data_IF_350746766558
#
_entry.id   IF_350746766558
#
_cell.length_a   1.000
_cell.length_b   1.000
_cell.length_c   1.000
_cell.angle_alpha   90.00
_cell.angle_beta   90.00
_cell.angle_gamma   90.00
#
_symmetry.space_group_name_H-M   'P 1'
#
loop_
_entity.id
_entity.type
_entity.pdbx_description
1 polymer ?
#
# COMPACT_ATOMS: atom_id res chain seq x y z
N UNK A 1 11.27 -33.97 -12.56
CA UNK A 1 12.14 -33.01 -12.15
C UNK A 1 11.58 -32.29 -10.49
N UNK A 2 11.47 -33.05 -9.19
CA UNK A 2 11.19 -32.71 -8.54
C UNK A 2 11.84 -32.04 -7.50
N UNK A 3 11.13 -30.44 -7.92
CA UNK A 3 11.57 -29.33 -7.11
C UNK A 3 11.80 -29.80 -5.53
N UNK A 4 12.46 -29.64 -5.33
CA UNK A 4 12.70 -29.88 -3.75
C UNK A 4 11.39 -28.62 -2.49
N UNK A 5 11.16 -29.91 -1.91
CA UNK A 5 9.98 -29.09 -1.10
C UNK A 5 10.38 -27.68 0.03
N UNK A 6 12.00 -27.87 -0.19
CA UNK A 6 12.49 -26.39 0.37
C UNK A 6 12.26 -25.05 -0.17
N UNK A 7 12.32 -25.80 -1.40
CA UNK A 7 12.39 -24.40 -2.61
C UNK A 7 10.93 -23.65 -2.79
N UNK A 8 10.12 -24.97 -2.65
CA UNK A 8 8.82 -24.35 -3.42
C UNK A 8 8.38 -24.05 -1.98
N UNK A 9 8.22 -23.93 -0.75
CA UNK A 9 7.66 -23.65 0.32
C UNK A 9 8.54 -22.75 0.95
N UNK A 10 9.96 -22.24 0.76
CA UNK A 10 10.69 -21.56 1.75
C UNK A 10 10.98 -19.97 0.69
N UNK A 11 10.52 -19.03 0.99
CA UNK A 11 11.17 -17.74 0.01
C UNK A 11 11.47 -16.65 1.29
N UNK A 12 13.03 -16.55 1.26
CA UNK A 12 13.42 -15.35 2.00
C UNK A 12 12.94 -13.54 2.12
N UNK A 13 12.11 -13.71 2.82
CA UNK A 13 11.64 -12.17 2.34
C UNK A 13 13.03 -10.77 2.19
N UNK A 14 12.92 -10.34 1.47
CA UNK A 14 13.72 -8.80 2.05
C UNK A 14 14.13 -8.55 3.42
N UNK A 15 15.62 -8.44 3.54
CA UNK A 15 15.79 -7.96 4.68
C UNK A 15 15.01 -6.13 5.00
N UNK A 16 14.34 -6.51 6.05
CA UNK A 16 13.88 -5.29 6.78
C UNK A 16 14.89 -3.91 7.05
N UNK A 17 15.85 -3.59 5.79
CA UNK A 17 16.70 -2.67 5.75
C UNK A 17 15.92 -1.46 6.45
N UNK A 18 17.12 -1.03 7.25
CA UNK A 18 16.39 0.86 7.49
C UNK A 18 16.88 1.53 5.93
N UNK A 19 15.41 2.32 5.65
CA UNK A 19 15.38 2.99 4.46
C UNK A 19 16.64 3.68 4.21
N UNK A 20 17.35 4.18 3.19
CA UNK A 20 18.40 5.44 3.02
C UNK A 20 17.64 6.69 3.39
N UNK A 21 18.45 7.52 3.83
CA UNK A 21 18.15 8.90 3.44
C UNK A 21 17.14 9.14 2.60
N UNK A 22 15.78 10.23 2.50
CA UNK A 22 15.88 10.61 1.28
C UNK A 22 14.84 9.57 0.57
N UNK A 23 15.16 7.96 0.62
CA UNK A 23 14.19 7.35 0.00
C UNK A 23 12.36 7.48 0.25
N UNK A 24 12.15 7.05 -0.56
CA UNK A 24 10.65 6.79 -0.78
C UNK A 24 9.92 5.87 -0.11
N UNK A 25 8.75 5.72 0.28
CA UNK A 25 8.05 4.84 0.73
C UNK A 25 8.18 3.39 -0.27
N UNK A 26 8.66 2.18 0.25
CA UNK A 26 8.44 0.92 -0.55
C UNK A 26 8.01 -0.28 0.34
N UNK A 27 7.14 -1.25 -0.76
CA UNK A 27 6.57 -2.39 0.14
C UNK A 27 7.11 -3.60 -0.76
N UNK A 28 7.30 -4.45 -0.25
CA UNK A 28 8.02 -5.69 -0.84
C UNK A 28 6.88 -6.76 -0.12
N UNK A 29 6.23 -7.10 -1.43
CA UNK A 29 5.10 -8.19 -1.45
C UNK A 29 5.61 -9.46 -1.58
N UNK A 30 4.95 -10.51 -0.80
CA UNK A 30 4.89 -11.61 -0.80
C UNK A 30 3.68 -12.55 -1.02
N UNK A 31 2.81 -12.05 -2.24
CA UNK A 31 1.83 -12.79 -3.12
C UNK A 31 1.75 -13.76 -3.53
N UNK A 32 1.01 -14.81 -4.35
CA UNK A 32 1.27 -15.83 -4.82
C UNK A 32 2.30 -15.49 -6.22
N UNK A 33 1.66 -13.90 -6.74
CA UNK A 33 2.72 -14.02 -7.90
C UNK A 33 3.81 -13.84 -7.52
N UNK A 34 4.43 -13.55 -6.19
CA UNK A 34 6.00 -13.60 -6.01
C UNK A 34 6.38 -14.91 -5.24
N UNK A 35 5.51 -15.16 -4.74
CA UNK A 35 5.74 -17.21 -3.46
C UNK A 35 4.51 -18.31 -4.24
N UNK A 36 4.43 -18.18 -5.19
CA UNK A 36 3.33 -19.29 -5.70
C UNK A 36 3.03 -20.63 -5.12
N UNK A 37 3.87 -20.84 -4.06
CA UNK A 37 3.68 -21.69 -2.73
C UNK A 37 2.16 -20.81 -1.96
N UNK A 38 2.14 -20.04 -1.78
CA UNK A 38 0.43 -19.39 -1.67
C UNK A 38 -0.68 -19.56 -2.34
N UNK A 39 -0.20 -20.15 -3.25
CA UNK A 39 -1.83 -20.42 -4.15
C UNK A 39 -2.43 -21.12 -3.27
N UNK A 40 -4.09 -20.85 -3.45
CA UNK A 40 -4.47 -21.51 -2.37
C UNK A 40 -4.85 -21.49 -1.49
N UNK A 41 -3.67 -20.50 -0.38
CA UNK A 41 -3.32 -20.69 1.03
C UNK A 41 -3.71 -19.40 1.84
N UNK A 42 -4.72 -18.70 1.02
CA UNK A 42 -5.72 -17.54 1.07
C UNK A 42 -4.74 -16.26 2.52
N UNK A 43 -3.65 -16.62 2.44
CA UNK A 43 -2.86 -15.28 3.04
C UNK A 43 -1.81 -15.10 2.16
N UNK A 44 -1.70 -13.92 2.18
CA UNK A 44 -0.06 -13.28 1.86
C UNK A 44 0.35 -11.70 2.72
N UNK A 45 1.91 -11.59 2.61
CA UNK A 45 2.62 -10.46 3.39
C UNK A 45 3.30 -9.35 2.41
N UNK A 46 2.98 -8.36 2.85
CA UNK A 46 4.13 -7.14 2.32
C UNK A 46 4.81 -6.63 3.85
N UNK A 47 6.25 -6.51 3.29
CA UNK A 47 7.19 -5.65 4.18
C UNK A 47 7.17 -4.24 3.75
N UNK A 48 6.62 -3.61 4.66
CA UNK A 48 6.60 -1.86 4.37
C UNK A 48 7.68 -0.81 4.88
N UNK A 49 8.51 -0.36 4.50
CA UNK A 49 9.60 0.66 4.64
C UNK A 49 9.04 1.93 4.63
N UNK A 50 8.70 2.95 5.89
CA UNK A 50 8.73 4.56 5.69
C UNK A 50 9.73 5.04 5.70
N UNK A 51 10.45 5.66 5.34
CA UNK A 51 11.56 6.85 5.46
C UNK A 51 10.95 8.01 6.05
N UNK A 52 10.94 8.77 6.78
CA UNK A 52 10.67 9.70 6.95
C UNK A 52 10.01 10.87 6.27
N UNK A 53 8.89 11.43 6.63
CA UNK A 53 8.09 12.33 6.15
C UNK A 53 7.36 11.23 4.68
N UNK A 54 7.59 10.15 4.60
CA UNK A 54 6.84 9.21 3.57
C UNK A 54 5.89 8.54 3.86
N UNK A 55 4.80 8.43 2.82
CA UNK A 55 3.25 8.38 2.55
C UNK A 55 3.27 7.12 1.49
N UNK A 56 2.78 6.13 2.23
CA UNK A 56 1.84 4.90 1.33
C UNK A 56 0.55 5.70 1.30
N UNK A 57 0.80 6.10 -0.21
CA UNK A 57 -0.98 6.58 -0.55
C UNK A 57 -1.99 5.92 -0.75
N UNK A 58 -3.22 7.08 -0.74
CA UNK A 58 -4.62 6.00 -0.79
C UNK A 58 -4.86 5.53 -1.29
N UNK A 59 -4.97 3.80 -1.13
CA UNK A 59 -5.41 3.05 -1.65
C UNK A 59 -6.58 1.66 -1.21
N UNK A 60 -6.72 0.75 -1.60
CA UNK A 60 -7.30 -0.19 -1.16
C UNK A 60 -6.97 -1.83 -1.80
N UNK A 61 -7.60 -2.40 -0.80
CA UNK A 61 -6.99 -3.71 -0.71
C UNK A 61 -8.56 -4.57 -1.18
N UNK A 62 -9.03 -4.88 -2.70
CA UNK A 62 -10.37 -5.35 -3.30
C UNK A 62 -10.57 -6.66 -2.81
N UNK A 63 -9.50 -7.50 -2.49
CA UNK A 63 -9.72 -8.61 -2.14
C UNK A 63 -9.70 -9.04 -0.76
N UNK A 64 -9.35 -8.35 0.17
CA UNK A 64 -8.62 -8.89 1.51
C UNK A 64 -9.11 -7.38 2.45
N UNK A 65 -8.49 -7.87 4.14
CA UNK A 65 -8.56 -7.13 4.93
C UNK A 65 -6.90 -7.06 5.11
N UNK A 66 -6.46 -6.01 5.45
CA UNK A 66 -4.91 -5.78 5.91
C UNK A 66 -5.01 -5.55 7.35
N UNK A 67 -4.19 -6.39 8.39
CA UNK A 67 -3.57 -6.68 9.42
C UNK A 67 -1.94 -5.81 9.49
N UNK A 68 -1.97 -4.53 9.84
CA UNK A 68 -0.66 -4.30 10.00
C UNK A 68 -0.07 -4.62 11.24
N UNK A 69 1.20 -4.54 11.54
CA UNK A 69 1.87 -5.13 12.67
C UNK A 69 2.86 -3.36 12.23
N UNK A 70 3.30 -2.49 13.23
CA UNK A 70 4.36 -1.63 13.06
C UNK A 70 5.31 -2.59 14.20
N UNK A 71 7.05 -2.82 13.47
CA UNK A 71 7.98 -3.87 13.39
C UNK A 71 8.89 -2.44 14.52
N UNK A 72 9.55 -1.16 13.99
CA UNK A 72 9.70 0.13 14.52
C UNK A 72 9.55 1.36 13.61
N UNK A 73 9.46 1.84 14.74
CA UNK A 73 9.05 3.40 14.85
C UNK A 73 7.81 3.86 14.70
N UNK A 74 7.16 5.12 14.25
CA UNK A 74 5.98 4.83 14.29
C UNK A 74 5.36 5.49 13.18
N UNK A 75 4.10 5.44 12.97
CA UNK A 75 3.62 5.30 11.52
C UNK A 75 1.65 6.49 12.46
N UNK A 76 1.43 7.34 11.36
CA UNK A 76 0.24 7.66 11.85
C UNK A 76 -0.71 6.96 10.51
N UNK A 77 -1.70 6.36 10.57
CA UNK A 77 -2.63 5.71 9.77
C UNK A 77 -3.97 6.27 9.87
N UNK A 78 -4.95 6.03 9.17
CA UNK A 78 -6.35 6.00 8.87
C UNK A 78 -6.89 5.23 7.66
N UNK A 79 -8.17 5.06 7.93
CA UNK A 79 -9.61 4.46 6.48
C UNK A 79 -10.50 5.25 6.81
N UNK A 80 -11.45 5.25 5.63
CA UNK A 80 -12.73 6.00 5.48
C UNK A 80 -13.67 4.77 5.08
N UNK A 81 -14.83 4.35 6.06
CA UNK A 81 -15.98 3.71 5.73
C UNK A 81 -16.78 3.85 4.58
N UNK A 82 -17.90 2.99 4.45
CA UNK A 82 -19.04 3.05 3.37
C UNK A 82 -19.77 4.50 3.77
N UNK A 83 -19.78 4.80 5.24
CA UNK A 83 -20.65 6.40 5.77
C UNK A 83 -19.78 7.31 5.49
N UNK A 84 -18.70 7.06 4.85
CA UNK A 84 -17.62 8.62 5.03
C UNK A 84 -17.32 9.07 6.32
N UNK A 85 -17.04 7.86 7.26
CA UNK A 85 -16.51 8.22 8.18
C UNK A 85 -14.96 8.30 8.25
N UNK A 86 -14.00 9.05 8.68
CA UNK A 86 -13.46 8.71 8.92
C UNK A 86 -12.47 8.17 10.27
N UNK A 87 -11.48 6.95 9.97
CA UNK A 87 -10.96 6.57 11.49
C UNK A 87 -9.45 7.10 11.49
N UNK A 88 -8.94 7.41 12.06
CA UNK A 88 -8.05 7.65 12.52
C UNK A 88 -6.93 6.69 13.73
N UNK A 89 -5.31 7.03 13.57
CA UNK A 89 -4.65 6.21 14.76
C UNK A 89 -2.89 6.43 14.13
N UNK A 90 -2.78 6.86 15.44
CA UNK A 90 -0.96 6.73 16.01
C UNK A 90 -0.79 5.63 16.27
N UNK A 91 0.51 5.08 15.96
CA UNK A 91 1.03 3.68 16.03
C UNK A 91 2.33 3.59 16.60
N UNK A 92 3.15 2.94 17.38
CA UNK A 92 3.91 2.61 18.13
C UNK A 92 4.53 1.46 17.35
N UNK A 93 5.46 1.19 17.79
CA UNK A 93 6.46 -0.45 18.27
C UNK A 93 5.73 -1.24 18.63
N UNK A 94 5.06 -2.87 17.83
CA UNK A 94 4.56 -3.52 18.57
C UNK A 94 2.98 -3.02 18.47
N UNK A 95 2.64 -2.15 17.69
CA UNK A 95 0.69 -1.64 17.71
C UNK A 95 0.32 -2.40 16.82
N UNK A 96 -0.53 -2.77 16.15
CA UNK A 96 -1.67 -3.52 15.41
C UNK A 96 -2.87 -2.52 15.00
N UNK A 97 -2.98 -2.64 13.60
CA UNK A 97 -4.07 -2.16 13.13
C UNK A 97 -5.09 -2.50 11.97
N UNK A 98 -6.07 -2.60 12.29
CA UNK A 98 -6.81 -3.44 10.53
C UNK A 98 -7.75 -2.36 9.96
N UNK A 99 -6.98 -2.43 8.62
CA UNK A 99 -7.92 -1.95 7.45
C UNK A 99 -8.65 -3.09 6.79
N UNK A 100 -10.08 -2.29 6.93
CA UNK A 100 -11.43 -3.50 6.45
C UNK A 100 -11.07 -3.22 4.88
N UNK A 101 -11.78 -4.58 4.84
CA UNK A 101 -11.47 -4.89 2.96
C UNK A 101 -12.50 -4.06 2.31
N UNK A 102 -11.49 -3.25 1.14
CA UNK A 102 -12.26 -2.56 0.07
C UNK A 102 -12.38 -0.98 0.31
N UNK A 103 -11.77 -0.94 2.10
CA UNK A 103 -12.03 0.48 2.43
C UNK A 103 -10.52 1.37 1.87
N UNK A 104 -11.08 2.67 1.42
CA UNK A 104 -9.92 3.64 1.23
C UNK A 104 -9.28 3.94 2.38
N UNK A 105 -7.56 3.59 2.58
CA UNK A 105 -6.70 3.67 3.50
C UNK A 105 -5.56 4.11 2.91
N UNK A 106 -4.34 4.67 4.12
CA UNK A 106 -2.76 5.06 3.64
C UNK A 106 -2.42 4.98 5.18
N UNK A 107 -0.96 4.81 4.87
CA UNK A 107 -0.22 5.10 6.20
C UNK A 107 1.19 6.33 5.73
N UNK A 108 1.23 6.68 7.03
CA UNK A 108 2.02 7.61 6.43
C UNK A 108 3.21 7.71 7.78
N UNK A 109 4.78 7.94 7.59
CA UNK A 109 5.74 8.38 8.74
C UNK A 109 5.59 9.80 8.91
N UNK A 110 4.89 10.68 10.10
CA UNK A 110 5.32 11.49 10.64
C UNK A 110 6.22 11.87 11.66
N UNK A 111 6.98 11.08 12.33
CA UNK A 111 8.30 10.93 13.21
C UNK A 111 9.49 11.59 12.36
N UNK A 112 10.13 11.38 13.26
CA UNK A 112 11.79 11.84 13.17
C UNK A 112 12.61 10.64 12.71
N UNK A 113 12.17 9.56 12.78
CA UNK A 113 12.99 8.55 12.77
C UNK A 113 12.31 7.56 11.52
N UNK A 114 13.07 6.93 10.73
CA UNK A 114 12.22 5.63 9.86
C UNK A 114 11.39 5.10 10.83
N UNK A 115 10.59 4.43 9.75
CA UNK A 115 9.36 3.46 10.42
C UNK A 115 9.26 1.99 9.73
N UNK A 116 9.06 0.98 10.27
CA UNK A 116 8.69 -0.39 9.47
C UNK A 116 7.63 -1.20 9.79
N UNK A 117 6.89 -1.66 9.15
CA UNK A 117 5.72 -2.16 9.28
C UNK A 117 5.79 -3.47 8.61
N UNK A 118 4.82 -4.77 9.40
CA UNK A 118 4.46 -6.00 7.88
C UNK A 118 2.96 -5.92 8.10
N UNK A 119 2.00 -6.14 7.23
CA UNK A 119 1.07 -6.22 6.22
C UNK A 119 0.59 -7.25 6.25
N UNK A 120 -0.09 -8.19 7.03
CA UNK A 120 -0.68 -9.08 6.57
C UNK A 120 -2.18 -9.39 5.59
N UNK A 121 -2.62 -10.30 5.00
CA UNK A 121 -3.60 -10.25 4.14
C UNK A 121 -4.87 -11.54 4.19
N UNK A 122 -5.44 -11.53 4.22
CA UNK A 122 -6.38 -12.45 4.17
C UNK A 122 -7.02 -13.11 2.76
N UNK A 123 -6.11 -13.00 1.78
CA UNK A 123 -6.12 -13.49 0.41
C UNK A 123 -4.37 -13.90 0.27
N UNK A 124 -4.39 -14.42 -0.73
CA UNK A 124 -2.90 -14.82 -2.08
C UNK A 124 -2.99 -13.81 -2.77
N UNK A 125 -3.98 -13.12 -3.13
CA UNK A 125 -3.92 -12.09 -4.15
C UNK A 125 -4.50 -10.76 -3.76
N UNK A 126 -4.51 -10.02 -2.66
CA UNK A 126 -5.07 -8.93 -2.00
C UNK A 126 -5.67 -7.84 -3.13
N UNK A 127 -5.17 -7.63 -4.15
CA UNK A 127 -4.79 -6.84 -4.71
C UNK A 127 -4.60 -5.21 -4.83
N UNK A 128 -4.12 -4.36 -5.24
CA UNK A 128 -3.72 -2.84 -5.23
C UNK A 128 -4.69 -2.06 -6.13
N UNK A 129 -5.48 -1.32 -5.47
CA UNK A 129 -5.65 0.19 -6.23
C UNK A 129 -5.61 1.09 -5.67
N UNK A 130 -4.31 1.99 -6.01
CA UNK A 130 -3.78 3.04 -5.85
C UNK A 130 -4.68 4.00 -6.36
N UNK A 131 -5.71 4.53 -5.33
CA UNK A 131 -6.69 5.87 -5.60
C UNK A 131 -5.85 7.17 -6.62
N UNK A 132 -4.86 7.76 -6.47
CA UNK A 132 -4.31 8.47 -7.21
C UNK A 132 -3.89 8.33 -8.33
N UNK A 133 -3.05 7.15 -8.33
CA UNK A 133 -2.92 6.40 -10.10
C UNK A 133 -3.73 6.10 -10.65
N UNK A 134 -5.01 5.50 -10.13
CA UNK A 134 -5.96 4.81 -10.79
C UNK A 134 -6.96 5.82 -11.56
N UNK A 135 -7.08 7.05 -10.53
CA UNK A 135 -8.11 8.06 -11.27
C UNK A 135 -7.11 9.42 -12.04
N UNK A 136 -5.99 9.26 -11.73
CA UNK A 136 -5.57 10.63 -12.43
C UNK A 136 -4.07 9.90 -13.41
N UNK A 137 -3.42 8.85 -13.72
CA UNK A 137 -2.99 8.02 -14.20
C UNK A 137 -2.80 7.30 -14.99
N UNK A 138 -4.66 7.07 -15.47
CA UNK A 138 -5.41 6.19 -16.33
C UNK A 138 -5.46 7.31 -17.69
N UNK A 139 -6.08 6.77 -18.75
CA UNK A 139 -6.78 6.98 -19.86
C UNK A 139 -7.94 7.72 -19.24
N UNK A 140 -8.78 7.80 -18.23
CA UNK A 140 -10.07 8.32 -18.05
C UNK A 140 -10.03 9.77 -18.75
N UNK A 141 -11.18 10.42 -19.26
CA UNK A 141 -11.11 11.56 -19.82
C UNK A 141 -11.64 12.63 -19.01
N UNK A 142 -10.55 13.63 -19.27
CA UNK A 142 -10.32 14.81 -18.48
C UNK A 142 -11.92 15.58 -17.70
N UNK A 143 -12.51 15.72 -19.01
CA UNK A 143 -14.33 15.83 -18.61
C UNK A 143 -14.73 15.12 -17.99
N UNK A 144 -14.65 14.27 -17.78
CA UNK A 144 -15.62 13.20 -17.05
C UNK A 144 -14.77 13.35 -15.24
N UNK A 145 -13.56 13.39 -15.56
CA UNK A 145 -12.90 14.03 -13.85
C UNK A 145 -13.12 15.44 -13.43
N UNK A 146 -12.89 16.42 -14.22
CA UNK A 146 -13.55 18.00 -13.96
C UNK A 146 -14.54 17.85 -13.28
N UNK A 147 -15.57 17.09 -14.29
CA UNK A 147 -16.84 16.91 -13.64
C UNK A 147 -17.18 16.41 -12.22
N UNK A 148 -16.89 15.06 -11.87
CA UNK A 148 -16.73 14.36 -11.23
C UNK A 148 -15.92 14.68 -9.86
N UNK A 149 -14.92 15.63 -9.87
CA UNK A 149 -14.28 16.35 -8.88
C UNK A 149 -14.41 17.86 -9.01
N UNK A 150 -15.93 18.14 -9.74
CA UNK A 150 -16.43 19.82 -9.72
C UNK A 150 -15.04 20.85 -9.31
N UNK A 151 -14.26 20.03 -10.50
CA UNK A 151 -13.36 21.33 -10.75
C UNK A 151 -13.37 21.26 -12.46
N UNK A 152 -12.35 22.47 -13.14
CA UNK A 152 -11.88 22.77 -14.27
C UNK A 152 -11.26 21.51 -14.57
N UNK A 153 -11.21 21.43 -15.96
CA UNK A 153 -9.78 20.60 -17.18
C UNK A 153 -8.36 21.07 -16.73
N UNK A 154 -7.65 22.05 -16.30
CA UNK A 154 -6.60 22.71 -16.37
C UNK A 154 -5.99 22.16 -15.30
N UNK A 155 -6.39 21.97 -14.05
CA UNK A 155 -6.61 21.40 -12.96
C UNK A 155 -6.35 19.88 -13.05
N UNK A 156 -7.26 18.76 -13.41
CA UNK A 156 -6.83 17.74 -13.89
C UNK A 156 -6.00 17.20 -14.50
N UNK A 157 -5.22 18.11 -15.76
CA UNK A 157 -4.32 17.55 -16.55
C UNK A 157 -3.27 18.23 -15.87
N UNK A 158 -3.13 18.74 -14.39
CA UNK A 158 -1.88 18.96 -14.15
C UNK A 158 -1.80 18.01 -13.05
N UNK A 159 -2.63 17.01 -12.16
CA UNK A 159 -2.87 16.30 -11.64
C UNK A 159 -2.47 14.69 -12.38
N UNK A 160 -2.40 14.60 -13.46
CA UNK A 160 -2.58 13.61 -14.74
C UNK A 160 -0.77 13.91 -14.80
N UNK A 161 -0.35 15.20 -14.81
CA UNK A 161 1.20 15.27 -15.30
C UNK A 161 1.91 14.84 -13.99
N UNK A 162 1.68 15.28 -12.95
CA UNK A 162 2.39 15.08 -11.86
C UNK A 162 2.34 13.11 -11.41
N UNK A 163 1.47 12.57 -11.86
CA UNK A 163 1.28 11.12 -11.28
C UNK A 163 1.50 10.39 -12.49
N UNK A 164 1.83 10.53 -13.77
CA UNK A 164 2.17 10.04 -15.21
C UNK A 164 3.69 9.76 -15.16
N UNK A 165 4.52 8.69 -14.80
CA UNK A 165 5.70 8.27 -14.57
C UNK A 165 6.39 9.18 -15.82
N UNK A 166 7.59 10.07 -15.57
CA UNK A 166 8.55 10.20 -17.23
C UNK A 166 8.97 8.69 -17.77
N UNK A 167 8.68 9.54 -19.40
CA UNK A 167 8.51 8.17 -20.42
C UNK A 167 10.20 7.71 -20.31
N UNK A 168 10.23 6.68 -20.83
CA UNK A 168 11.71 6.26 -20.96
C UNK A 168 12.05 6.77 -22.44
#
# INVERSE_FOLDING_TARGET
MSASLNTVCRKRAAPLAAPAPGASFTATKASMAEFPALNGQSVSYASLSFPVGSVNPTHTHPRASELLLVVDGALSVGFVDTAGKLFTQDLATGDMFVFPKGTVHWQCNKGTEPARALSAFGSAAAGLVSVPVTVFGTGIDDTVLAKSFKTDVATIQKLKAALTPPKP
#
